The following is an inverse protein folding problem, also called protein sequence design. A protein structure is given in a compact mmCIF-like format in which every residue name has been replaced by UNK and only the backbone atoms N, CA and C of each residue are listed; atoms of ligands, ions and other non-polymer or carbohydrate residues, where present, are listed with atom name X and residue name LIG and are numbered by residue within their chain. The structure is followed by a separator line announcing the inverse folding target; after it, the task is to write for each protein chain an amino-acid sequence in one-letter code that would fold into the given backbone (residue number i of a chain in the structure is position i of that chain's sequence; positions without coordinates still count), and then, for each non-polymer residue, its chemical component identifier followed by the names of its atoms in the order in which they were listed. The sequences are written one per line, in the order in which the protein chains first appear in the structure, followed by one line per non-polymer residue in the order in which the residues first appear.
data_IF_740691708729
#
_entry.id   IF_740691708729
#
_cell.length_a   1.000
_cell.length_b   1.000
_cell.length_c   1.000
_cell.angle_alpha   90.00
_cell.angle_beta   90.00
_cell.angle_gamma   90.00
#
_symmetry.space_group_name_H-M   'P 1'
#
loop_
_entity.id
_entity.type
_entity.pdbx_description
1 polymer ?
#
# COMPACT_ATOMS: atom_id res chain seq x y z
N UNK A 1 8.76 -11.69 14.90
CA UNK A 1 8.17 -11.34 13.59
C UNK A 1 8.71 -11.82 12.74
N UNK A 2 7.45 -11.57 11.21
CA UNK A 2 8.70 -12.66 10.08
C UNK A 2 7.57 -11.57 8.95
N UNK A 3 8.71 -10.38 8.48
CA UNK A 3 7.73 -9.52 7.23
C UNK A 3 8.19 -10.11 6.14
N UNK A 4 6.99 -9.23 4.73
CA UNK A 4 6.44 -9.78 3.67
C UNK A 4 6.54 -8.15 2.95
N UNK A 5 7.70 -8.52 2.14
CA UNK A 5 7.52 -7.10 0.75
C UNK A 5 6.52 -7.91 -0.25
N UNK A 6 5.26 -7.27 -0.95
CA UNK A 6 4.66 -7.31 -1.69
C UNK A 6 5.36 -6.40 -2.87
N UNK A 7 5.24 -7.14 -3.93
CA UNK A 7 5.75 -6.65 -5.61
C UNK A 7 4.68 -6.16 -6.09
N UNK A 8 4.67 -5.38 -7.01
CA UNK A 8 3.63 -5.25 -7.89
C UNK A 8 4.10 -4.35 -9.16
N UNK A 9 4.37 -5.45 -10.27
CA UNK A 9 4.69 -4.85 -11.60
C UNK A 9 3.61 -5.07 -12.57
N UNK A 10 3.78 -3.86 -13.10
CA UNK A 10 2.92 -3.44 -14.47
C UNK A 10 1.80 -3.66 -14.48
N UNK A 11 1.04 -3.13 -15.42
CA UNK A 11 -0.45 -2.56 -15.21
C UNK A 11 -1.60 -3.33 -14.34
N UNK A 12 -1.29 -4.39 -14.52
CA UNK A 12 -2.10 -5.46 -14.26
C UNK A 12 -1.88 -5.87 -12.60
N UNK A 13 -0.61 -5.55 -12.24
CA UNK A 13 -0.16 -5.92 -11.21
C UNK A 13 -0.30 -5.00 -9.96
N UNK A 14 -0.13 -3.27 -10.43
CA UNK A 14 -0.39 -2.54 -10.11
C UNK A 14 -2.11 -1.99 -9.32
N UNK A 15 -2.74 -2.70 -10.52
CA UNK A 15 -3.86 -2.28 -10.09
C UNK A 15 -4.83 -3.89 -9.33
N UNK A 16 -4.57 -5.04 -9.67
CA UNK A 16 -5.01 -5.84 -8.72
C UNK A 16 -4.00 -5.47 -6.91
N UNK A 17 -3.03 -5.54 -7.07
CA UNK A 17 -2.65 -4.78 -5.76
C UNK A 17 -2.74 -3.93 -5.09
N UNK A 18 -3.66 -2.64 -5.70
CA UNK A 18 -4.21 -1.43 -5.04
C UNK A 18 -5.45 -2.00 -4.67
N UNK A 19 -6.39 -2.91 -5.26
CA UNK A 19 -7.58 -3.69 -4.55
C UNK A 19 -7.18 -4.17 -3.26
N UNK A 20 -6.13 -5.70 -3.64
CA UNK A 20 -5.44 -6.07 -2.33
C UNK A 20 -5.46 -5.99 -1.35
N UNK A 21 -4.63 -4.34 -1.51
CA UNK A 21 -4.16 -2.99 -0.03
C UNK A 21 -5.36 -2.82 0.39
N UNK A 22 -6.41 -1.92 -0.30
CA UNK A 22 -7.61 -1.79 0.26
C UNK A 22 -8.75 -2.69 1.08
N UNK A 23 -8.37 -3.96 0.52
CA UNK A 23 -8.97 -5.38 1.40
C UNK A 23 -7.66 -5.55 2.42
N UNK A 24 -6.99 -5.74 2.64
CA UNK A 24 -6.20 -5.35 3.54
C UNK A 24 -6.37 -4.37 4.75
N UNK A 25 -6.99 -3.43 4.31
CA UNK A 25 -6.99 -2.02 5.39
C UNK A 25 -8.33 -2.65 5.86
N UNK A 26 -9.36 -2.50 5.24
CA UNK A 26 -11.04 -3.24 5.43
C UNK A 26 -10.30 -4.18 6.98
N UNK A 27 -9.85 -5.70 6.42
CA UNK A 27 -9.71 -6.45 7.69
C UNK A 27 -9.21 -6.14 8.45
N UNK A 28 -8.24 -4.87 8.61
CA UNK A 28 -7.25 -4.62 9.73
C UNK A 28 -7.94 -3.54 10.06
N UNK A 29 -8.99 -2.92 9.77
CA UNK A 29 -9.71 -1.58 10.17
C UNK A 29 -8.63 -0.46 10.35
N UNK A 30 -7.66 -0.40 8.77
CA UNK A 30 -6.76 1.16 8.74
C UNK A 30 -7.78 1.72 8.05
N UNK A 31 -7.43 2.86 7.90
CA UNK A 31 -8.12 3.85 7.60
C UNK A 31 -7.29 4.01 6.35
N UNK A 32 -7.94 5.17 4.90
CA UNK A 32 -7.48 5.15 3.96
C UNK A 32 -5.73 6.42 4.05
N UNK A 33 -5.39 6.70 5.12
CA UNK A 33 -4.61 7.64 5.90
C UNK A 33 -3.41 7.29 6.42
N UNK A 34 -3.37 5.92 7.05
CA UNK A 34 -2.76 4.87 7.84
C UNK A 34 -3.06 4.60 8.96
N UNK A 35 -4.32 5.66 9.89
CA UNK A 35 -4.89 5.05 11.02
C UNK A 35 -5.41 4.32 10.99
N UNK A 36 -5.23 3.50 12.24
CA UNK A 36 -6.18 2.17 13.11
C UNK A 36 -7.65 2.89 13.71
N UNK A 37 -8.21 2.06 13.55
CA UNK A 37 -9.43 2.21 14.17
C UNK A 37 -9.40 1.69 16.16
N UNK A 38 -9.89 2.69 17.14
CA UNK A 38 -9.25 2.48 18.28
C UNK A 38 -10.23 1.14 18.69
N UNK A 39 -11.33 0.49 17.74
CA UNK A 39 -12.05 -0.70 17.92
C UNK A 39 -11.54 -1.62 17.61
N UNK A 40 -10.40 -1.37 16.51
CA UNK A 40 -10.56 -2.66 15.86
C UNK A 40 -9.54 -3.77 16.67
N UNK A 41 -9.52 -5.48 16.19
CA UNK A 41 -8.75 -5.79 17.19
C UNK A 41 -7.68 -5.94 16.93
N UNK A 42 -6.39 -5.08 17.50
CA UNK A 42 -5.34 -5.41 16.96
C UNK A 42 -4.32 -6.93 17.58
N UNK A 43 -4.61 -7.71 16.41
CA UNK A 43 -3.53 -8.83 16.63
C UNK A 43 -1.93 -8.57 16.36
N UNK A 44 -0.95 -8.62 16.15
CA UNK A 44 -0.03 -8.50 15.74
C UNK A 44 0.43 -8.88 14.30
N UNK A 45 -0.76 -9.45 13.17
CA UNK A 45 -0.31 -10.36 12.29
C UNK A 45 -0.05 -9.46 11.20
N UNK A 46 -0.51 -8.18 11.60
CA UNK A 46 -0.73 -7.13 10.34
C UNK A 46 0.56 -6.20 9.97
N UNK A 47 1.61 -6.87 11.26
CA UNK A 47 2.79 -6.40 11.67
C UNK A 47 4.06 -6.94 10.40
N UNK A 48 3.33 -8.28 9.88
CA UNK A 48 4.03 -8.61 8.99
C UNK A 48 3.97 -7.85 7.60
N UNK A 49 2.94 -7.40 7.17
CA UNK A 49 2.40 -6.59 5.58
C UNK A 49 2.58 -5.06 5.87
N UNK A 50 2.51 -4.41 7.37
CA UNK A 50 2.78 -3.38 7.24
C UNK A 50 4.04 -2.91 8.45
N UNK A 51 4.27 -1.69 8.17
CA UNK A 51 5.27 -0.99 9.02
C UNK A 51 4.69 0.09 9.74
N UNK A 52 4.85 0.21 11.10
CA UNK A 52 4.69 1.45 11.87
C UNK A 52 5.60 2.52 12.18
N UNK A 53 4.75 3.88 11.69
CA UNK A 53 5.43 4.86 11.95
C UNK A 53 5.84 5.36 13.50
N UNK A 54 6.54 6.58 13.85
CA UNK A 54 6.67 7.00 15.41
C UNK A 54 5.39 7.76 15.16
N UNK A 55 4.41 8.35 14.34
CA UNK A 55 3.19 9.18 14.40
C UNK A 55 2.09 8.09 14.27
N UNK A 56 2.68 6.92 14.93
CA UNK A 56 1.27 5.43 14.96
C UNK A 56 0.47 5.33 13.19
N UNK A 57 0.91 5.87 12.18
CA UNK A 57 0.68 5.24 10.56
C UNK A 57 1.02 4.39 10.25
N UNK A 58 0.46 3.43 9.96
CA UNK A 58 0.90 1.82 9.24
C UNK A 58 0.52 2.16 7.97
N UNK A 59 1.69 1.65 7.43
CA UNK A 59 2.57 1.72 6.16
C UNK A 59 2.66 0.46 5.82
N UNK A 60 1.69 0.42 4.24
CA UNK A 60 2.26 -1.17 4.02
C UNK A 60 3.94 -1.25 2.77
N UNK A 61 4.23 -2.50 3.25
CA UNK A 61 5.24 -3.56 2.50
C UNK A 61 5.16 -3.56 1.28
N UNK A 62 4.96 -2.94 0.67
CA UNK A 62 4.84 -2.45 -0.99
C UNK A 62 5.33 -2.01 -1.49
N UNK A 63 5.77 -2.52 -3.24
CA UNK A 63 6.57 -1.45 -3.95
C UNK A 63 5.46 -1.51 -5.38
N UNK A 64 4.95 -0.40 -5.62
CA UNK A 64 4.28 -0.82 -7.44
C UNK A 64 5.40 -0.12 -8.05
N UNK A 65 5.33 -0.75 -9.20
CA UNK A 65 6.21 -0.42 -10.43
C UNK A 65 5.41 -0.56 -11.98
N UNK A 66 6.22 0.40 -12.24
CA UNK A 66 5.46 0.31 -14.37
C UNK A 66 6.55 1.19 -14.70
N UNK A 67 6.52 1.22 -16.34
CA UNK A 67 7.18 1.61 -17.07
C UNK A 67 6.85 2.81 -17.47
N UNK A 68 5.25 3.51 -17.37
CA UNK A 68 4.60 4.11 -17.44
C UNK A 68 3.60 4.78 -16.57
N UNK A 69 3.56 6.02 -16.37
CA UNK A 69 2.85 6.92 -14.85
C UNK A 69 1.29 6.26 -14.63
N UNK A 70 0.39 6.04 -15.69
CA UNK A 70 -0.76 5.91 -15.87
C UNK A 70 -0.93 5.02 -14.62
N UNK A 71 -0.97 3.95 -14.19
CA UNK A 71 -1.91 3.08 -13.11
C UNK A 71 -1.16 3.79 -12.16
N UNK A 72 0.11 3.93 -11.93
CA UNK A 72 0.76 4.45 -10.54
C UNK A 72 0.35 5.45 -10.58
N UNK A 73 0.10 6.68 -11.12
CA UNK A 73 -0.78 7.77 -10.73
C UNK A 73 -1.76 7.40 -10.30
N UNK A 74 -2.58 6.79 -11.03
CA UNK A 74 -4.02 6.45 -9.70
C UNK A 74 -4.04 5.92 -8.82
N UNK A 75 -2.69 5.32 -7.85
CA UNK A 75 -2.89 4.81 -6.82
C UNK A 75 -2.39 6.23 -6.03
N UNK A 76 -1.37 7.09 -6.64
CA UNK A 76 -1.14 8.19 -5.94
C UNK A 76 -2.39 9.42 -5.81
N UNK A 77 -3.11 9.25 -6.79
CA UNK A 77 -3.95 10.26 -6.56
C UNK A 77 -5.47 9.80 -6.34
N UNK A 78 -5.64 8.39 -5.76
CA UNK A 78 -6.76 7.63 -5.35
C UNK A 78 -6.88 7.91 -3.97
N UNK A 79 -8.04 7.08 -3.29
CA UNK A 79 -8.53 6.96 -1.92
C UNK A 79 -7.79 7.00 -1.27
N UNK A 80 -6.60 6.08 -1.34
CA UNK A 80 -5.59 5.39 -0.20
C UNK A 80 -4.23 5.88 -0.69
N UNK A 81 -4.05 7.53 -1.26
CA UNK A 81 -3.12 7.70 -1.50
C UNK A 81 -2.05 8.47 -0.50
N UNK A 82 -2.59 8.27 0.69
CA UNK A 82 -1.96 8.88 1.81
C UNK A 82 -1.90 7.71 2.54
N UNK A 83 -1.37 6.73 2.23
CA UNK A 83 -1.33 5.15 3.02
C UNK A 83 -0.08 4.87 2.32
N UNK A 84 0.37 4.96 1.09
CA UNK A 84 1.61 4.29 0.64
C UNK A 84 2.58 5.44 0.81
N UNK A 85 4.33 4.98 0.90
CA UNK A 85 5.33 6.01 0.90
C UNK A 85 5.60 6.30 -0.61
N UNK A 86 5.69 7.12 -0.75
CA UNK A 86 6.04 8.01 -2.62
C UNK A 86 7.38 7.28 -3.08
N UNK A 87 8.12 7.18 -2.35
CA UNK A 87 9.27 6.60 -2.87
C UNK A 87 9.17 5.11 -3.32
N UNK A 88 8.06 4.15 -2.89
CA UNK A 88 7.55 2.82 -3.00
C UNK A 88 6.80 2.54 -4.60
N UNK A 89 6.10 3.99 -5.24
CA UNK A 89 5.42 3.79 -6.33
C UNK A 89 6.92 4.68 -7.33
N UNK A 90 6.86 3.53 -8.42
CA UNK A 90 8.12 3.82 -9.16
C UNK A 90 7.60 3.98 -10.78
N UNK A 91 7.73 4.87 -11.21
CA UNK A 91 7.43 4.88 -12.77
C UNK A 91 8.69 5.30 -13.56
N UNK A 92 8.60 4.90 -14.76
CA UNK A 92 9.19 5.00 -16.00
C UNK A 92 8.77 6.27 -16.69
N UNK A 93 9.03 6.68 -18.06
CA UNK A 93 8.46 7.85 -18.87
C UNK A 93 8.26 6.91 -20.27
N UNK A 94 8.04 5.75 -20.70
CA UNK A 94 8.32 4.91 -21.75
C UNK A 94 8.12 3.61 -21.75
N UNK A 95 6.91 3.24 -22.44
CA UNK A 95 6.52 1.53 -22.27
C UNK A 95 6.99 0.69 -23.26
N UNK A 96 7.06 -0.62 -23.03
CA UNK A 96 7.83 -1.55 -23.50
C UNK A 96 7.66 -1.38 -25.09
#
# INVERSE_FOLDING_TARGET
MRECISVHIGQAGVQIGNSCWELYCLEHGISPDGTMDANAQSDDSFSTFFSETGAGKHVPRTVFVDLEPSVVDEVRTGDYRQLYHPEQLITGKEDA
#
